data_IF_614226854283
#
_entry.id   IF_614226854283
#
_cell.length_a   1.000
_cell.length_b   1.000
_cell.length_c   1.000
_cell.angle_alpha   90.00
_cell.angle_beta   90.00
_cell.angle_gamma   90.00
#
_symmetry.space_group_name_H-M   'P 1'
#
loop_
_entity.id
_entity.type
_entity.pdbx_description
1 polymer ?
#
# COMPACT_ATOMS: atom_id res chain seq x y z
N UNK A 1 16.67 66.44 55.34
CA UNK A 1 16.62 65.44 54.65
C UNK A 1 15.75 64.77 53.17
N UNK A 2 14.71 65.13 53.45
CA UNK A 2 13.57 65.15 52.29
C UNK A 2 14.12 65.89 50.93
N UNK A 3 14.60 66.96 51.03
CA UNK A 3 15.00 67.68 49.70
C UNK A 3 16.46 66.89 49.36
N UNK A 4 17.39 66.47 50.16
CA UNK A 4 18.02 65.97 49.31
C UNK A 4 17.74 64.34 48.56
N UNK A 5 16.91 63.46 49.42
CA UNK A 5 16.44 62.99 48.70
C UNK A 5 15.27 62.79 47.60
N UNK A 6 14.99 64.23 46.90
CA UNK A 6 14.47 64.34 45.92
C UNK A 6 15.19 65.03 44.69
N UNK A 7 16.56 65.27 45.21
CA UNK A 7 17.65 65.41 44.21
C UNK A 7 18.55 64.44 43.98
N UNK A 8 18.46 63.12 44.63
CA UNK A 8 19.19 61.94 44.19
C UNK A 8 19.06 61.37 42.66
N UNK A 9 19.82 61.37 42.25
CA UNK A 9 20.12 60.90 40.65
C UNK A 9 18.88 59.58 40.68
N UNK A 10 18.50 59.51 39.50
CA UNK A 10 17.85 57.90 39.27
C UNK A 10 18.53 57.18 39.32
N UNK A 11 18.74 55.88 39.85
CA UNK A 11 19.55 54.85 39.17
C UNK A 11 18.77 53.58 39.61
N UNK A 12 19.16 52.34 39.40
CA UNK A 12 18.11 51.04 39.31
C UNK A 12 17.91 50.82 40.33
N UNK A 13 18.19 51.22 41.38
CA UNK A 13 17.45 51.14 42.93
C UNK A 13 16.79 52.03 43.20
N UNK A 14 16.61 53.09 42.91
CA UNK A 14 15.79 54.35 42.96
C UNK A 14 14.25 54.47 41.71
N UNK A 15 14.75 53.71 40.39
CA UNK A 15 13.98 53.36 39.99
C UNK A 15 12.81 52.62 39.73
N UNK A 16 12.96 51.12 40.09
CA UNK A 16 12.30 50.02 40.30
C UNK A 16 12.93 49.29 41.57
N UNK A 17 12.17 48.18 41.66
CA UNK A 17 12.38 47.38 42.65
C UNK A 17 11.92 46.11 42.26
N UNK A 18 12.28 44.92 42.37
CA UNK A 18 11.80 43.44 41.82
C UNK A 18 10.69 42.93 42.37
N UNK A 19 9.02 43.11 41.24
CA UNK A 19 7.98 42.86 42.07
C UNK A 19 7.83 41.27 42.20
N UNK A 20 8.35 40.83 41.10
CA UNK A 20 8.06 38.94 41.35
C UNK A 20 9.17 38.52 40.09
N UNK A 21 10.00 37.74 40.58
CA UNK A 21 10.99 36.83 39.72
C UNK A 21 10.77 35.42 40.03
N UNK A 22 10.17 35.11 38.24
CA UNK A 22 10.04 33.67 38.38
C UNK A 22 10.68 33.18 37.09
N UNK A 23 11.87 32.32 37.54
CA UNK A 23 12.73 31.84 36.08
C UNK A 23 12.46 30.34 35.95
N UNK A 24 11.55 30.04 34.91
CA UNK A 24 11.38 28.66 34.58
C UNK A 24 12.26 27.86 33.48
N UNK A 25 13.12 26.92 34.03
CA UNK A 25 14.29 26.08 33.03
C UNK A 25 13.63 25.14 32.59
N UNK A 26 13.74 24.79 31.27
CA UNK A 26 12.61 23.70 30.77
C UNK A 26 13.65 22.64 30.84
N UNK A 27 14.24 22.09 32.06
CA UNK A 27 15.42 20.67 31.95
C UNK A 27 14.72 19.92 31.33
N UNK A 28 16.47 19.41 30.40
CA UNK A 28 16.01 18.19 29.03
C UNK A 28 15.78 16.76 29.84
N UNK A 29 15.26 16.67 31.47
CA UNK A 29 14.58 15.91 31.85
C UNK A 29 13.00 15.52 31.47
N UNK A 30 12.25 16.67 31.17
CA UNK A 30 11.69 16.63 30.82
C UNK A 30 10.83 15.85 29.68
N UNK A 31 12.18 15.93 29.13
CA UNK A 31 11.98 14.82 27.33
C UNK A 31 11.35 13.71 27.91
N UNK A 32 10.37 13.30 27.13
CA UNK A 32 8.94 12.39 27.25
C UNK A 32 10.04 11.24 27.29
N UNK A 33 10.31 10.47 27.86
CA UNK A 33 11.46 9.40 27.76
C UNK A 33 9.74 8.49 27.01
N UNK A 34 10.79 7.76 26.04
CA UNK A 34 10.38 7.33 24.98
C UNK A 34 8.97 6.30 25.21
N UNK A 35 8.02 6.72 24.89
CA UNK A 35 6.20 6.18 24.38
C UNK A 35 6.49 4.91 23.27
N UNK A 36 8.09 4.17 23.60
CA UNK A 36 8.35 3.27 22.95
C UNK A 36 8.96 1.99 23.97
N UNK A 37 7.64 1.53 24.39
CA UNK A 37 7.64 0.20 25.22
C UNK A 37 6.46 -0.06 25.65
N UNK A 38 5.11 -0.79 25.07
CA UNK A 38 4.30 -1.09 25.43
C UNK A 38 3.64 -1.54 23.89
N UNK A 39 2.93 -2.90 24.20
CA UNK A 39 2.68 -3.81 23.08
C UNK A 39 0.72 -3.08 22.45
N UNK A 40 0.40 -1.95 22.79
CA UNK A 40 -0.57 -1.46 22.39
C UNK A 40 0.54 -0.42 21.39
N UNK A 41 1.37 0.00 20.59
CA UNK A 41 2.05 0.72 20.19
C UNK A 41 1.96 0.53 18.55
N UNK A 42 1.77 -0.15 18.52
CA UNK A 42 1.66 -1.06 16.64
C UNK A 42 0.58 0.03 16.08
N UNK A 43 -0.46 -0.47 16.45
CA UNK A 43 -1.78 -0.30 16.15
C UNK A 43 -2.56 1.54 16.42
N UNK A 44 -1.64 1.74 17.39
CA UNK A 44 -1.49 2.99 17.65
C UNK A 44 -0.18 4.24 16.95
N UNK A 45 0.28 3.80 16.47
CA UNK A 45 1.54 4.11 15.49
C UNK A 45 0.64 4.28 14.55
N UNK A 46 -0.43 2.81 13.85
CA UNK A 46 -1.10 2.95 12.59
C UNK A 46 -1.81 3.99 13.10
N UNK A 47 -2.76 4.07 13.86
CA UNK A 47 -3.68 5.29 13.46
C UNK A 47 -3.47 6.64 13.90
N UNK A 48 -1.76 6.71 14.18
CA UNK A 48 -1.04 8.09 14.10
C UNK A 48 -0.95 8.58 13.23
N UNK A 49 -0.04 7.83 12.49
CA UNK A 49 0.27 7.63 10.79
C UNK A 49 -1.24 8.20 9.98
N UNK A 50 -2.18 7.04 10.06
CA UNK A 50 -3.72 7.38 9.53
C UNK A 50 -3.58 8.68 9.38
N UNK A 51 -3.94 9.50 10.88
CA UNK A 51 -3.98 10.81 11.53
C UNK A 51 -3.19 12.00 10.62
N UNK A 52 -2.02 11.61 11.05
CA UNK A 52 -0.60 12.78 10.47
C UNK A 52 -0.89 12.92 8.59
N UNK A 53 -1.02 11.67 8.83
CA UNK A 53 -1.45 11.40 6.79
C UNK A 53 -2.61 12.57 6.50
N UNK A 54 -3.29 12.01 7.10
CA UNK A 54 -4.91 12.62 6.91
C UNK A 54 -4.91 14.17 6.85
N UNK A 55 -3.23 14.86 7.79
CA UNK A 55 -4.08 15.95 8.30
C UNK A 55 -2.61 16.92 7.22
N UNK A 56 -1.96 15.90 6.77
CA UNK A 56 -0.64 16.77 6.13
C UNK A 56 -0.18 16.02 5.13
N UNK A 57 -0.99 14.94 4.32
CA UNK A 57 -1.19 14.78 2.90
C UNK A 57 -0.35 15.65 2.28
N UNK A 58 -1.41 16.88 1.45
CA UNK A 58 -0.78 17.46 0.72
C UNK A 58 0.61 18.28 0.91
N UNK A 59 1.30 18.69 2.23
CA UNK A 59 2.23 18.79 2.26
C UNK A 59 3.50 18.28 2.22
N UNK A 60 3.12 16.81 2.63
CA UNK A 60 4.33 15.29 2.59
C UNK A 60 4.15 15.28 0.72
N UNK A 61 3.21 15.59 0.14
CA UNK A 61 3.13 14.86 -1.00
C UNK A 61 3.91 16.66 -1.93
N UNK A 62 4.19 17.54 -1.49
CA UNK A 62 4.92 18.57 -1.69
C UNK A 62 6.37 18.47 -1.51
N UNK A 63 6.62 17.70 -0.36
CA UNK A 63 8.33 17.79 0.11
C UNK A 63 8.57 16.40 -0.36
N UNK A 64 8.04 15.80 -1.37
CA UNK A 64 8.11 14.66 -2.25
C UNK A 64 8.45 14.97 -3.94
N UNK A 65 7.97 16.27 -3.97
CA UNK A 65 8.44 16.74 -4.90
C UNK A 65 9.51 17.60 -5.24
N UNK A 66 10.44 17.94 -4.33
CA UNK A 66 11.69 18.62 -4.44
C UNK A 66 12.82 17.50 -5.22
N UNK A 67 13.40 18.65 -5.43
CA UNK A 67 14.87 17.97 -6.15
C UNK A 67 15.83 18.62 -5.39
N UNK A 68 15.92 20.53 -5.73
CA UNK A 68 16.99 21.06 -5.20
C UNK A 68 17.38 20.78 -3.46
N UNK A 69 18.81 20.76 -2.91
CA UNK A 69 18.28 20.44 -1.58
C UNK A 69 18.13 21.36 -0.62
N UNK A 70 18.53 22.59 -0.92
CA UNK A 70 18.13 24.02 -0.75
C UNK A 70 16.19 24.60 -0.94
N UNK A 71 15.98 24.00 -1.35
CA UNK A 71 14.20 24.13 -1.43
C UNK A 71 13.81 23.17 -0.76
N UNK A 72 13.99 22.16 -0.66
CA UNK A 72 13.79 20.82 0.52
C UNK A 72 14.06 21.33 1.83
N UNK A 73 15.80 22.04 2.51
CA UNK A 73 16.15 22.47 3.75
C UNK A 73 14.87 23.80 3.85
N UNK A 74 14.15 24.52 3.31
CA UNK A 74 13.76 25.58 3.49
C UNK A 74 12.12 25.37 3.99
N UNK A 75 11.96 24.18 2.86
CA UNK A 75 10.42 24.11 3.49
C UNK A 75 10.73 22.83 4.21
N UNK A 76 11.27 22.33 4.80
CA UNK A 76 10.96 21.73 6.10
C UNK A 76 11.51 22.28 7.48
N UNK A 77 12.38 23.95 7.37
CA UNK A 77 12.74 24.72 8.06
C UNK A 77 11.04 25.03 8.70
N UNK A 78 10.03 25.98 7.34
CA UNK A 78 8.98 26.50 7.38
C UNK A 78 8.12 25.08 8.09
N UNK A 79 8.25 23.63 7.54
CA UNK A 79 7.32 23.14 8.32
C UNK A 79 8.15 21.98 9.05
N UNK A 80 8.59 22.01 10.34
CA UNK A 80 9.64 20.79 11.21
C UNK A 80 9.10 19.55 11.88
N UNK A 81 7.42 20.10 11.29
CA UNK A 81 6.51 18.77 11.80
C UNK A 81 6.70 17.62 11.02
N UNK A 82 7.20 17.94 9.47
CA UNK A 82 7.41 16.96 8.38
C UNK A 82 8.60 15.90 8.91
N UNK A 83 9.61 16.22 9.82
CA UNK A 83 10.92 15.53 9.76
C UNK A 83 10.32 14.71 11.51
N UNK A 84 9.75 13.77 10.43
CA UNK A 84 9.37 12.96 11.72
C UNK A 84 9.66 11.34 10.93
N UNK A 85 9.03 9.84 11.95
CA UNK A 85 8.97 8.88 10.83
C UNK A 85 7.93 8.37 9.87
N UNK A 86 6.82 8.96 10.40
CA UNK A 86 5.31 8.86 9.87
C UNK A 86 5.64 9.33 8.57
N UNK A 87 6.45 10.76 8.26
CA UNK A 87 6.41 11.35 6.80
C UNK A 87 7.16 10.39 6.00
N UNK A 88 8.42 9.93 6.85
CA UNK A 88 9.01 8.93 5.92
C UNK A 88 8.23 7.08 5.43
N UNK A 89 7.57 6.62 6.39
CA UNK A 89 6.82 5.63 6.21
C UNK A 89 5.75 5.75 4.66
N UNK A 90 5.01 7.43 4.90
CA UNK A 90 4.13 7.55 4.37
C UNK A 90 4.52 7.79 2.53
N UNK A 91 6.05 8.79 2.82
CA UNK A 91 6.54 8.72 1.47
C UNK A 91 7.35 7.08 0.62
N UNK A 92 7.43 6.42 1.46
CA UNK A 92 7.55 5.05 0.79
C UNK A 92 6.22 3.83 0.68
N UNK A 93 5.20 4.48 1.27
CA UNK A 93 4.18 4.13 0.65
C UNK A 93 3.51 4.30 -0.51
N UNK A 94 3.79 5.87 -0.85
CA UNK A 94 3.42 6.38 -1.71
C UNK A 94 4.26 5.97 -3.37
N UNK A 95 5.96 5.57 -2.86
CA UNK A 95 6.55 5.00 -4.00
C UNK A 95 6.09 3.31 -4.34
N UNK A 96 5.34 2.89 -3.49
CA UNK A 96 4.74 1.59 -3.76
C UNK A 96 3.68 1.55 -4.67
N UNK A 97 2.68 2.43 -4.30
CA UNK A 97 1.54 2.82 -5.23
C UNK A 97 1.78 3.68 -6.51
N UNK A 98 3.01 4.33 -6.71
CA UNK A 98 3.41 4.84 -7.90
C UNK A 98 4.09 3.59 -8.85
N UNK A 99 4.97 2.69 -8.33
CA UNK A 99 5.23 1.52 -8.76
C UNK A 99 4.12 0.10 -9.43
N UNK A 100 3.15 0.46 -8.74
CA UNK A 100 1.76 -0.14 -8.90
C UNK A 100 0.94 0.16 -10.08
N UNK A 101 0.98 1.73 -9.82
CA UNK A 101 0.77 2.40 -11.03
C UNK A 101 1.24 2.62 -12.19
N UNK A 102 2.66 1.86 -12.21
CA UNK A 102 3.76 1.81 -13.17
C UNK A 102 4.44 3.18 -13.21
N UNK A 103 4.14 3.99 -12.81
CA UNK A 103 4.66 5.30 -13.50
C UNK A 103 6.27 5.61 -12.68
N UNK A 104 6.92 4.83 -12.94
CA UNK A 104 8.56 4.66 -12.36
C UNK A 104 9.63 5.83 -12.22
N UNK A 105 8.95 7.09 -13.56
CA UNK A 105 9.83 8.03 -13.30
C UNK A 105 9.62 9.00 -12.37
N UNK A 106 8.14 9.05 -11.77
CA UNK A 106 7.66 9.97 -10.76
C UNK A 106 7.89 9.34 -9.28
N UNK A 107 8.34 7.71 -8.93
CA UNK A 107 8.67 7.04 -8.29
C UNK A 107 10.08 6.96 -8.02
N UNK A 108 10.97 7.27 -9.11
CA UNK A 108 12.80 7.60 -9.32
C UNK A 108 12.91 9.25 -8.55
N UNK A 109 11.97 10.05 -8.69
CA UNK A 109 11.55 11.39 -8.06
C UNK A 109 11.64 11.21 -6.81
N UNK A 110 10.67 10.76 -6.30
CA UNK A 110 10.19 10.65 -4.72
C UNK A 110 10.39 9.73 -4.00
N UNK A 111 11.62 8.74 -4.66
CA UNK A 111 12.64 8.06 -3.75
C UNK A 111 13.62 8.54 -3.30
N UNK A 112 14.22 9.69 -3.94
CA UNK A 112 14.85 10.82 -3.49
C UNK A 112 14.83 11.12 -2.51
N UNK A 113 13.54 12.32 -2.43
CA UNK A 113 13.25 12.48 -1.04
C UNK A 113 12.69 11.60 0.13
N UNK A 114 12.23 10.38 -0.31
CA UNK A 114 12.37 9.45 0.66
C UNK A 114 13.55 9.22 1.06
N UNK A 115 15.02 9.15 0.78
CA UNK A 115 15.88 8.39 1.42
C UNK A 115 16.76 9.71 2.16
N UNK A 116 16.42 10.90 1.28
CA UNK A 116 16.79 11.92 1.96
C UNK A 116 16.02 12.11 3.61
N UNK A 117 15.17 12.03 3.83
CA UNK A 117 13.99 11.84 5.01
C UNK A 117 14.72 10.84 5.86
N UNK A 118 15.09 9.84 5.24
CA UNK A 118 15.31 8.32 5.78
C UNK A 118 16.72 8.54 6.78
N UNK A 119 17.32 9.37 5.50
CA UNK A 119 19.28 9.45 6.41
C UNK A 119 18.92 10.78 6.98
N UNK A 120 18.32 11.74 7.10
CA UNK A 120 17.73 12.57 8.33
C UNK A 120 17.50 12.26 9.47
N UNK A 121 16.63 10.88 9.25
CA UNK A 121 16.21 10.99 10.76
C UNK A 121 17.30 9.85 11.15
N UNK A 122 18.04 9.01 10.55
CA UNK A 122 19.48 8.03 10.79
C UNK A 122 20.17 8.96 11.30
N UNK A 123 20.71 9.57 10.69
CA UNK A 123 21.96 11.33 11.41
C UNK A 123 21.70 11.54 12.95
N UNK A 124 19.91 11.75 12.76
CA UNK A 124 19.56 12.25 14.27
C UNK A 124 19.48 11.40 15.60
N UNK A 125 19.53 9.70 15.11
CA UNK A 125 19.50 8.82 15.98
C UNK A 125 21.11 8.82 16.27
N UNK A 126 21.97 8.77 15.59
CA UNK A 126 23.27 8.93 15.77
C UNK A 126 23.81 9.67 16.33
N UNK A 127 23.60 10.84 16.47
CA UNK A 127 23.43 12.01 17.15
C UNK A 127 22.78 12.33 18.66
N UNK A 128 21.72 11.22 18.79
CA UNK A 128 20.62 11.29 19.75
C UNK A 128 20.24 12.62 20.28
N UNK A 129 20.02 13.37 18.91
CA UNK A 129 19.35 14.67 18.82
C UNK A 129 17.91 14.60 18.15
N UNK A 130 17.09 15.64 18.27
CA UNK A 130 16.09 15.41 17.87
C UNK A 130 16.02 15.74 16.22
N UNK A 131 15.32 15.31 15.69
CA UNK A 131 15.24 15.39 14.07
C UNK A 131 14.80 16.34 13.67
N UNK A 132 14.78 17.13 13.85
CA UNK A 132 14.27 18.79 13.61
C UNK A 132 15.18 19.46 13.65
N UNK A 133 16.52 19.12 14.97
CA UNK A 133 16.88 19.89 14.74
C UNK A 133 18.17 19.79 13.77
N UNK A 134 18.69 18.50 13.28
CA UNK A 134 18.83 17.89 13.05
C UNK A 134 19.07 17.87 11.44
N UNK A 135 18.09 18.85 10.58
CA UNK A 135 17.95 19.63 9.44
C UNK A 135 19.17 20.41 8.89
N UNK A 136 19.31 21.58 9.27
CA UNK A 136 20.55 21.93 9.19
C UNK A 136 21.87 21.53 8.80
N UNK A 137 22.00 21.11 9.56
CA UNK A 137 23.58 20.13 9.84
C UNK A 137 23.22 19.27 8.84
N UNK A 138 22.37 18.22 8.45
CA UNK A 138 22.20 17.26 7.59
C UNK A 138 22.72 18.27 6.00
N UNK A 139 21.52 18.91 5.63
CA UNK A 139 21.85 19.71 4.12
C UNK A 139 22.90 20.04 4.15
N UNK A 140 23.66 20.79 5.17
CA UNK A 140 25.21 21.55 4.88
C UNK A 140 26.30 20.43 4.65
N UNK A 141 26.31 18.76 5.04
CA UNK A 141 26.75 17.90 4.78
C UNK A 141 26.18 17.52 3.10
N UNK A 142 25.39 17.13 2.75
CA UNK A 142 24.65 17.07 1.55
C UNK A 142 24.92 18.15 0.72
N UNK A 143 25.12 19.56 0.58
CA UNK A 143 25.40 20.39 -0.47
C UNK A 143 27.07 20.01 -0.96
N UNK A 144 27.68 19.60 0.32
CA UNK A 144 29.42 19.77 -0.18
C UNK A 144 29.59 18.12 0.46
N UNK A 145 29.17 16.89 -0.08
CA UNK A 145 28.78 15.51 0.33
C UNK A 145 30.41 15.10 0.11
N UNK A 146 30.95 14.13 1.21
CA UNK A 146 31.87 13.45 0.90
C UNK A 146 31.88 12.11 -0.29
N UNK A 147 32.78 11.79 -0.94
CA UNK A 147 32.63 10.58 -2.00
C UNK A 147 32.43 9.72 -1.29
N UNK A 148 32.83 9.39 -0.54
CA UNK A 148 32.29 7.82 0.47
C UNK A 148 30.57 8.16 0.67
N UNK A 149 30.12 9.38 1.26
CA UNK A 149 29.01 9.23 1.76
C UNK A 149 28.14 9.38 0.35
N UNK A 150 28.28 10.00 -0.54
CA UNK A 150 27.27 10.35 -1.89
C UNK A 150 27.24 8.64 -2.72
N UNK A 151 28.34 8.13 -2.62
CA UNK A 151 28.30 6.81 -2.89
C UNK A 151 27.83 5.68 -2.16
N UNK A 152 27.33 6.01 -0.42
CA UNK A 152 26.86 4.94 0.44
C UNK A 152 25.14 5.68 0.41
N UNK A 153 24.87 6.64 -0.44
CA UNK A 153 23.52 7.50 -0.85
C UNK A 153 23.14 6.79 -1.89
N UNK A 154 23.69 6.64 -2.81
CA UNK A 154 23.30 6.66 -4.35
C UNK A 154 23.57 5.00 -4.33
N UNK A 155 23.89 4.26 -3.23
CA UNK A 155 23.77 2.40 -3.15
C UNK A 155 22.57 2.32 -2.20
N UNK A 156 21.94 2.86 -1.34
CA UNK A 156 21.07 2.62 -0.80
C UNK A 156 19.50 3.40 -1.38
N UNK A 157 19.98 4.22 -2.58
CA UNK A 157 18.88 4.81 -3.08
C UNK A 157 18.60 3.74 -4.16
N UNK A 158 19.23 3.25 -4.92
CA UNK A 158 19.44 1.84 -6.08
C UNK A 158 18.35 0.70 -4.93
N UNK A 159 19.10 0.41 -3.75
CA UNK A 159 18.65 -0.66 -3.13
C UNK A 159 17.43 -0.62 -3.36
N UNK A 160 16.87 0.52 -2.43
CA UNK A 160 15.58 1.10 -1.78
C UNK A 160 14.72 1.20 -2.95
N UNK A 161 14.90 1.85 -4.76
CA UNK A 161 13.82 1.52 -5.59
C UNK A 161 13.44 -0.01 -5.90
N UNK A 162 14.49 -0.94 -5.53
CA UNK A 162 14.53 -2.66 -5.98
C UNK A 162 14.28 -3.02 -5.27
N UNK A 163 14.01 -2.77 -3.94
CA UNK A 163 12.92 -3.28 -2.00
C UNK A 163 11.47 -2.76 -3.13
N UNK A 164 11.32 -1.26 -3.28
CA UNK A 164 10.22 -1.10 -4.21
C UNK A 164 9.61 -1.43 -5.43
N UNK A 165 10.31 -1.63 -5.49
CA UNK A 165 9.87 -2.71 -7.50
C UNK A 165 9.31 -3.86 -7.10
N UNK A 166 10.23 -4.63 -6.22
CA UNK A 166 10.04 -6.09 -5.83
C UNK A 166 8.68 -5.86 -4.79
N UNK A 167 8.44 -5.15 -3.87
CA UNK A 167 7.34 -4.91 -2.82
C UNK A 167 5.98 -5.00 -3.73
N UNK A 168 6.15 -4.28 -4.98
CA UNK A 168 5.32 -3.60 -6.20
C UNK A 168 4.83 -5.13 -6.59
N UNK A 169 5.76 -5.57 -6.95
CA UNK A 169 5.36 -7.31 -8.25
C UNK A 169 4.91 -8.25 -7.30
N UNK A 170 5.00 -8.15 -5.99
CA UNK A 170 4.70 -9.10 -4.53
C UNK A 170 2.99 -8.80 -4.48
N UNK A 171 2.66 -7.09 -4.37
CA UNK A 171 1.24 -6.88 -4.08
C UNK A 171 0.51 -6.98 -5.29
N UNK A 172 0.93 -6.55 -6.39
CA UNK A 172 0.09 -6.92 -7.54
C UNK A 172 -0.20 -8.59 -7.83
N UNK A 173 0.52 -9.64 -7.38
CA UNK A 173 0.38 -11.21 -7.29
C UNK A 173 -0.44 -11.60 -6.43
N UNK A 174 -0.57 -10.68 -5.04
CA UNK A 174 -1.45 -10.93 -4.63
C UNK A 174 -2.84 -10.63 -4.59
N UNK A 175 -2.93 -9.73 -5.43
CA UNK A 175 -4.52 -9.20 -5.56
C UNK A 175 -4.45 -10.10 -6.85
N UNK A 176 -3.65 -10.75 -7.65
CA UNK A 176 -4.24 -11.14 -9.17
C UNK A 176 -4.71 -12.70 -8.29
N UNK A 177 -3.94 -13.20 -7.14
CA UNK A 177 -3.91 -14.51 -6.43
C UNK A 177 -5.70 -14.20 -6.13
N UNK A 178 -5.85 -13.46 -4.80
CA UNK A 178 -7.34 -13.03 -4.67
C UNK A 178 -8.06 -12.81 -5.15
N UNK A 179 -7.88 -12.63 -6.83
CA UNK A 179 -8.62 -12.30 -7.73
C UNK A 179 -9.18 -13.67 -8.35
N UNK A 180 -8.52 -14.46 -8.19
CA UNK A 180 -8.44 -16.02 -8.82
C UNK A 180 -9.35 -16.89 -7.74
N UNK A 181 -9.00 -16.86 -6.73
CA UNK A 181 -9.49 -17.45 -6.01
C UNK A 181 -11.24 -17.04 -5.47
N UNK A 182 -11.15 -15.61 -5.54
CA UNK A 182 -12.82 -14.88 -6.11
C UNK A 182 -13.43 -15.76 -6.87
N UNK A 183 -13.04 -15.93 -8.00
CA UNK A 183 -13.31 -16.30 -9.38
C UNK A 183 -13.48 -18.14 -9.38
N UNK A 184 -12.48 -18.64 -8.35
CA UNK A 184 -12.74 -20.28 -8.27
C UNK A 184 -14.04 -20.00 -7.47
N UNK A 185 -14.22 -19.26 -6.33
CA UNK A 185 -15.13 -19.88 -5.32
C UNK A 185 -16.47 -19.18 -6.63
N UNK A 186 -16.53 -18.01 -7.50
CA UNK A 186 -17.85 -18.32 -8.11
C UNK A 186 -18.15 -19.38 -8.99
N UNK A 187 -16.96 -20.04 -9.34
CA UNK A 187 -16.94 -21.19 -10.35
C UNK A 187 -17.42 -22.34 -9.47
N UNK A 188 -17.59 -22.80 -8.36
CA UNK A 188 -17.84 -23.91 -7.49
C UNK A 188 -19.06 -24.29 -7.62
N UNK A 189 -19.21 -26.07 -8.11
CA UNK A 189 -20.38 -26.40 -7.87
C UNK A 189 -21.01 -26.91 -6.47
N UNK A 190 -21.97 -27.31 -6.48
CA UNK A 190 -23.23 -27.67 -5.58
C UNK A 190 -22.27 -28.01 -3.98
N UNK A 191 -21.45 -29.20 -4.42
CA UNK A 191 -20.57 -29.14 -3.22
C UNK A 191 -19.27 -28.97 -3.40
N UNK A 192 -19.01 -27.61 -3.54
CA UNK A 192 -17.39 -27.07 -3.34
C UNK A 192 -16.48 -27.32 -3.57
N UNK A 193 -16.95 -28.12 -5.00
CA UNK A 193 -15.84 -28.48 -5.72
C UNK A 193 -15.78 -28.02 -7.26
N UNK A 194 -14.49 -27.68 -7.38
CA UNK A 194 -14.03 -26.96 -8.69
C UNK A 194 -14.32 -27.69 -9.84
N UNK A 195 -15.57 -27.74 -10.87
CA UNK A 195 -15.46 -28.38 -12.19
C UNK A 195 -14.33 -28.80 -12.89
N UNK A 196 -13.23 -27.84 -13.00
CA UNK A 196 -11.76 -27.74 -13.96
C UNK A 196 -10.79 -28.45 -12.88
N UNK A 197 -10.82 -28.46 -11.77
CA UNK A 197 -10.09 -29.40 -11.11
C UNK A 197 -10.48 -30.59 -10.96
N UNK A 198 -11.66 -30.63 -10.99
CA UNK A 198 -12.26 -32.38 -11.09
C UNK A 198 -12.07 -33.17 -12.34
N UNK A 199 -12.09 -31.81 -13.66
CA UNK A 199 -12.32 -32.55 -14.77
C UNK A 199 -10.36 -33.23 -15.45
N UNK A 200 -9.83 -32.28 -14.77
CA UNK A 200 -8.18 -32.67 -14.93
C UNK A 200 -7.80 -33.70 -14.18
N UNK A 201 -7.98 -33.77 -13.11
CA UNK A 201 -8.25 -35.31 -12.25
C UNK A 201 -8.48 -36.46 -12.40
N UNK A 202 -9.55 -36.44 -13.35
CA UNK A 202 -10.39 -37.66 -13.78
C UNK A 202 -9.57 -38.68 -15.21
N UNK A 203 -9.64 -39.53 -14.62
CA UNK A 203 -9.44 -40.88 -15.59
C UNK A 203 -9.18 -39.85 -16.89
N UNK A 204 -8.40 -40.33 -17.80
CA UNK A 204 -8.31 -39.80 -19.44
C UNK A 204 -9.85 -40.64 -19.96
N UNK A 205 -10.27 -41.64 -19.74
CA UNK A 205 -11.33 -42.29 -20.51
C UNK A 205 -12.65 -41.74 -19.63
N UNK A 206 -12.60 -41.07 -18.25
CA UNK A 206 -14.07 -40.42 -17.90
C UNK A 206 -13.93 -38.56 -18.77
N UNK A 207 -12.88 -38.54 -18.79
CA UNK A 207 -12.51 -36.73 -19.72
C UNK A 207 -13.27 -37.18 -20.91
N UNK A 208 -12.53 -37.98 -21.66
CA UNK A 208 -13.33 -38.58 -23.31
C UNK A 208 -14.86 -38.51 -23.29
N UNK A 209 -15.17 -38.95 -22.13
CA UNK A 209 -17.01 -39.05 -22.36
C UNK A 209 -17.16 -37.78 -22.02
N UNK A 210 -17.07 -36.95 -20.82
CA UNK A 210 -17.13 -35.68 -20.78
C UNK A 210 -17.16 -34.99 -22.21
N UNK A 211 -15.70 -34.92 -22.85
CA UNK A 211 -15.80 -34.18 -23.84
C UNK A 211 -16.74 -34.65 -25.14
N UNK A 212 -16.94 -35.79 -25.16
CA UNK A 212 -17.69 -36.29 -26.20
C UNK A 212 -19.09 -36.25 -25.58
N UNK A 213 -20.07 -35.86 -24.54
CA UNK A 213 -20.66 -35.72 -24.23
C UNK A 213 -22.16 -36.93 -24.66
N UNK A 214 -21.07 -38.33 -24.27
CA UNK A 214 -20.93 -39.40 -24.31
C UNK A 214 -21.75 -40.31 -23.13
N UNK A 215 -23.30 -40.22 -22.68
CA UNK A 215 -23.52 -40.91 -21.32
C UNK A 215 -23.74 -42.62 -21.83
N UNK A 216 -23.47 -43.09 -23.13
CA UNK A 216 -23.43 -44.82 -22.86
C UNK A 216 -21.91 -44.56 -23.05
N UNK A 217 -20.81 -44.13 -23.35
CA UNK A 217 -19.74 -44.61 -23.09
C UNK A 217 -18.60 -44.43 -22.08
N UNK A 218 -19.55 -43.41 -21.10
CA UNK A 218 -19.96 -43.00 -19.74
C UNK A 218 -20.05 -44.35 -18.68
N UNK A 219 -21.64 -45.43 -18.67
CA UNK A 219 -21.68 -46.37 -18.64
C UNK A 219 -20.83 -47.41 -18.27
N UNK A 220 -20.44 -47.61 -19.68
CA UNK A 220 -19.37 -48.79 -20.34
C UNK A 220 -17.97 -48.59 -19.19
N UNK A 221 -17.74 -47.17 -19.73
CA UNK A 221 -16.07 -47.07 -18.31
C UNK A 221 -16.65 -47.63 -16.98
N UNK A 222 -17.68 -47.08 -16.63
CA UNK A 222 -18.13 -46.94 -15.24
C UNK A 222 -17.80 -48.75 -14.94
N UNK A 223 -18.54 -49.51 -15.88
CA UNK A 223 -18.78 -50.78 -15.67
C UNK A 223 -17.45 -51.41 -15.81
N UNK A 224 -16.27 -51.39 -16.40
CA UNK A 224 -15.21 -51.36 -16.63
C UNK A 224 -14.15 -51.18 -15.51
N UNK A 225 -14.35 -50.48 -14.35
CA UNK A 225 -14.02 -49.97 -13.27
C UNK A 225 -14.33 -50.69 -11.76
N UNK A 226 -13.16 -50.84 -11.25
CA UNK A 226 -13.63 -50.77 -9.67
C UNK A 226 -14.65 -50.31 -8.96
N UNK A 227 -15.68 -50.58 -8.49
CA UNK A 227 -16.92 -50.43 -8.48
C UNK A 227 -16.81 -49.37 -6.80
N UNK A 228 -15.70 -48.81 -6.33
CA UNK A 228 -15.13 -48.03 -5.58
C UNK A 228 -14.54 -46.62 -6.10
N UNK A 229 -14.20 -47.29 -7.10
CA UNK A 229 -13.08 -46.10 -7.60
C UNK A 229 -14.61 -45.34 -8.60
N UNK A 230 -15.35 -45.61 -9.20
CA UNK A 230 -16.21 -45.22 -10.21
C UNK A 230 -17.25 -44.49 -9.19
N UNK A 231 -17.73 -44.52 -7.48
CA UNK A 231 -18.64 -43.57 -7.16
C UNK A 231 -17.53 -43.26 -6.68
N UNK A 232 -16.50 -43.26 -6.17
CA UNK A 232 -15.47 -42.03 -5.77
C UNK A 232 -15.45 -40.95 -6.66
N UNK A 233 -15.41 -41.59 -8.05
CA UNK A 233 -15.37 -40.42 -9.41
C UNK A 233 -16.63 -39.64 -9.56
N UNK A 234 -17.94 -40.51 -9.63
CA UNK A 234 -19.24 -40.12 -9.56
C UNK A 234 -19.10 -38.98 -8.90
N UNK A 235 -19.03 -39.05 -7.53
CA UNK A 235 -19.80 -38.23 -6.12
C UNK A 235 -18.85 -37.10 -6.70
N UNK A 236 -17.68 -36.98 -6.91
CA UNK A 236 -17.14 -35.90 -7.45
C UNK A 236 -17.18 -35.37 -8.73
N UNK A 237 -17.89 -35.51 -9.89
CA UNK A 237 -18.89 -35.32 -10.74
C UNK A 237 -20.04 -34.10 -10.27
N UNK A 238 -20.72 -35.07 -9.62
CA UNK A 238 -22.16 -34.47 -9.02
C UNK A 238 -21.93 -32.89 -8.05
N UNK A 239 -20.35 -33.61 -7.08
CA UNK A 239 -20.54 -32.60 -5.92
C UNK A 239 -19.61 -31.21 -7.31
N UNK A 240 -18.58 -31.40 -8.09
CA UNK A 240 -18.52 -30.12 -8.98
C UNK A 240 -19.66 -29.80 -9.93
N UNK A 241 -20.49 -30.74 -10.13
CA UNK A 241 -21.54 -29.75 -10.98
C UNK A 241 -21.62 -30.25 -12.29
N UNK A 242 -20.39 -31.12 -12.63
CA UNK A 242 -20.10 -31.72 -13.91
C UNK A 242 -20.70 -32.88 -14.34
N UNK A 243 -21.58 -33.39 -13.81
CA UNK A 243 -23.05 -33.94 -13.93
C UNK A 243 -24.25 -33.80 -12.94
N UNK A 244 -25.13 -34.03 -13.81
CA UNK A 244 -26.77 -33.63 -13.09
C UNK A 244 -27.49 -35.15 -13.17
N UNK A 245 -27.46 -35.46 -11.55
CA UNK A 245 -28.02 -36.74 -11.84
C UNK A 245 -29.72 -36.47 -12.06
N UNK A 246 -30.10 -36.86 -13.16
CA UNK A 246 -31.74 -36.70 -13.29
C UNK A 246 -32.39 -37.25 -12.54
N UNK A 247 -32.08 -38.29 -11.63
CA UNK A 247 -32.50 -38.65 -10.24
C UNK A 247 -33.45 -37.95 -9.35
N UNK A 248 -33.17 -36.86 -8.97
CA UNK A 248 -34.08 -35.63 -8.54
C UNK A 248 -34.87 -34.51 -8.75
N UNK A 249 -34.94 -34.88 -10.53
CA UNK A 249 -36.41 -34.14 -11.12
C UNK A 249 -37.39 -34.45 -10.48
N UNK A 250 -37.95 -34.19 -9.20
CA UNK A 250 -39.17 -33.88 -8.54
C UNK A 250 -39.18 -32.65 -7.76
N UNK A 251 -38.58 -31.92 -7.85
CA UNK A 251 -38.91 -30.79 -7.70
C UNK A 251 -37.78 -29.53 -8.40
N UNK A 252 -38.41 -29.08 -9.32
CA UNK A 252 -38.31 -27.44 -10.07
C UNK A 252 -38.61 -27.41 -11.41
N UNK A 253 -39.83 -26.57 -11.44
CA UNK A 253 -40.37 -27.01 -12.65
C UNK A 253 -39.47 -26.04 -14.16
N UNK A 254 -39.97 -26.72 -15.02
CA UNK A 254 -40.53 -26.46 -16.92
C UNK A 254 -39.82 -25.34 -16.98
N UNK A 255 -38.66 -24.80 -18.03
CA UNK A 255 -38.51 -24.39 -18.87
C UNK A 255 -37.89 -24.65 -19.77
N UNK A 256 -38.36 -25.50 -20.75
CA UNK A 256 -37.99 -26.17 -22.08
C UNK A 256 -37.62 -25.21 -22.95
N UNK A 257 -36.55 -24.63 -23.63
CA UNK A 257 -36.71 -23.07 -24.08
C UNK A 257 -35.35 -23.73 -25.39
N UNK A 258 -35.06 -24.49 -26.32
CA UNK A 258 -33.87 -24.19 -27.57
C UNK A 258 -32.99 -23.64 -27.53
N UNK A 259 -31.85 -24.06 -28.03
CA UNK A 259 -30.77 -23.42 -28.70
C UNK A 259 -31.26 -22.93 -29.96
N UNK A 260 -30.56 -22.46 -30.48
CA UNK A 260 -29.87 -22.02 -32.15
C UNK A 260 -29.01 -22.04 -32.36
N UNK A 261 -28.40 -22.95 -33.46
CA UNK A 261 -26.84 -22.99 -33.57
C UNK A 261 -26.28 -21.59 -34.28
N UNK A 262 -25.04 -22.11 -34.04
CA UNK A 262 -23.61 -21.46 -35.00
C UNK A 262 -24.42 -20.77 -36.80
N UNK A 263 -23.76 -20.15 -37.18
CA UNK A 263 -22.45 -19.86 -38.26
C UNK A 263 -22.53 -18.71 -38.63
N UNK A 264 -21.23 -18.18 -38.89
CA UNK A 264 -20.49 -17.17 -39.88
C UNK A 264 -21.42 -15.94 -40.62
N UNK A 265 -20.77 -15.07 -40.49
CA UNK A 265 -19.84 -14.25 -41.75
C UNK A 265 -19.77 -12.65 -41.08
N UNK A 266 -18.55 -12.26 -41.69
CA UNK A 266 -18.27 -10.51 -41.34
C UNK A 266 -18.25 -9.71 -42.57
N UNK A 267 -18.80 -8.63 -42.64
CA UNK A 267 -18.09 -7.63 -42.36
C UNK A 267 -18.72 -5.73 -42.26
N UNK A 268 -18.16 -4.99 -41.64
CA UNK A 268 -18.38 -3.61 -41.83
C UNK A 268 -18.86 -2.57 -40.63
N UNK A 269 -17.93 -1.53 -40.18
CA UNK A 269 -17.82 -0.83 -39.26
C UNK A 269 -18.21 0.58 -40.10
N UNK A 270 -19.23 1.77 -39.28
CA UNK A 270 -18.78 2.12 -37.76
C UNK A 270 -20.08 3.12 -37.75
N UNK A 271 -19.98 3.61 -36.25
CA UNK A 271 -20.99 4.79 -35.62
C UNK A 271 -21.31 4.62 -34.56
N UNK A 272 -20.59 5.21 -33.59
CA UNK A 272 -20.72 6.65 -32.85
C UNK A 272 -21.72 6.58 -31.48
N UNK A 273 -21.15 7.36 -30.58
CA UNK A 273 -21.94 7.40 -29.08
C UNK A 273 -22.11 6.90 -28.48
N UNK A 274 -21.78 6.68 -27.30
CA UNK A 274 -21.60 7.63 -26.51
C UNK A 274 -20.85 6.86 -24.79
N UNK A 275 -19.71 7.01 -24.92
CA UNK A 275 -18.56 7.03 -23.40
C UNK A 275 -18.57 7.70 -22.67
N UNK A 276 -19.16 7.91 -21.61
CA UNK A 276 -19.50 8.58 -20.25
C UNK A 276 -18.10 8.25 -19.75
N UNK A 277 -17.23 8.61 -19.43
CA UNK A 277 -15.91 8.05 -18.87
C UNK A 277 -15.60 9.36 -17.83
N UNK A 278 -16.24 9.38 -16.53
CA UNK A 278 -15.81 10.31 -15.97
C UNK A 278 -14.21 10.41 -15.36
N UNK A 279 -13.56 11.03 -16.09
CA UNK A 279 -12.04 11.59 -16.02
C UNK A 279 -11.95 13.03 -14.88
N UNK A 280 -11.67 12.39 -13.40
CA UNK A 280 -11.00 13.36 -12.60
C UNK A 280 -10.00 13.83 -12.82
N UNK A 281 -9.88 14.55 -13.79
CA UNK A 281 -8.37 15.42 -13.55
C UNK A 281 -8.70 17.29 -13.41
N UNK A 282 -8.10 17.21 -12.36
CA UNK A 282 -8.14 18.90 -11.80
C UNK A 282 -6.36 18.89 -11.06
N UNK A 283 -6.28 19.87 -11.97
CA UNK A 283 -4.68 19.99 -12.18
C UNK A 283 -4.48 20.98 -10.78
N UNK A 284 -2.88 20.78 -10.61
CA UNK A 284 -2.35 21.71 -9.14
C UNK A 284 -1.84 22.71 -9.44
N UNK A 285 -2.64 23.85 -9.16
CA UNK A 285 -2.02 24.94 -8.55
C UNK A 285 -1.05 25.09 -7.59
#
# INVERSE_FOLDING_TARGET
MKKKERLRPWNIDTICHEGKSKTIINSATLKHEDAAASEGSEEAAINRLKDFVKKHNKTIRKFGMFQKPLDSQNFLLEHPFLVCEETANQLVLWCIDLAMEEKYDLMNHVSHQCIVMQFMLELAKSLKCDPRACVRPFFAKFMNPEPEYQKAFDDELSAFRDRIRARAKVRIEEAMMKLEEEEREKRLGPGGLDPVEVFDTLPPALQECFEKKDVEMLKTVLCGMDPKDAEYHMKRCVDSGLWVDNVNKEEDGEEDGKGTAESLTQPGQPTEGDVASQQFSDPIV
#
